data_IF_861557164953
#
_entry.id   IF_861557164953
#
_cell.length_a   1.000
_cell.length_b   1.000
_cell.length_c   1.000
_cell.angle_alpha   90.00
_cell.angle_beta   90.00
_cell.angle_gamma   90.00
#
_symmetry.space_group_name_H-M   'P 1'
#
loop_
_entity.id
_entity.type
_entity.pdbx_description
1 polymer ?
#
# COMPACT_ATOMS: atom_id res chain seq x y z
N UNK A 1 3.49 23.14 -5.33
CA UNK A 1 2.70 21.76 -4.72
C UNK A 1 2.66 21.32 -3.49
N UNK A 2 1.82 21.09 -2.82
CA UNK A 2 2.28 20.81 -1.21
C UNK A 2 1.52 19.52 -1.00
N UNK A 3 1.87 18.21 -1.32
CA UNK A 3 1.97 16.84 -1.03
C UNK A 3 1.08 16.77 0.61
N UNK A 4 0.00 16.77 0.94
CA UNK A 4 -0.56 16.05 2.33
C UNK A 4 -0.56 14.72 2.54
N UNK A 5 0.59 14.11 3.12
CA UNK A 5 1.19 13.22 3.91
C UNK A 5 -0.12 12.35 4.19
N UNK A 6 -0.36 13.04 4.88
CA UNK A 6 -1.50 12.36 6.19
C UNK A 6 -2.51 12.34 5.82
N UNK A 7 -3.43 12.98 4.78
CA UNK A 7 -4.85 12.94 4.36
C UNK A 7 -4.51 12.20 2.76
N UNK A 8 -3.72 12.02 2.40
CA UNK A 8 -3.76 10.48 1.46
C UNK A 8 -3.99 9.32 2.14
N UNK A 9 -3.01 9.33 2.86
CA UNK A 9 -3.00 7.85 3.27
C UNK A 9 -3.85 7.72 4.45
N UNK A 10 -4.87 8.49 5.21
CA UNK A 10 -6.13 8.43 5.72
C UNK A 10 -7.51 8.00 4.59
N UNK A 11 -6.98 8.90 3.38
CA UNK A 11 -7.94 8.35 2.48
C UNK A 11 -7.70 7.70 1.38
N UNK A 12 -6.37 6.49 1.85
CA UNK A 12 -6.34 5.59 1.12
C UNK A 12 -6.68 4.15 1.90
N UNK A 13 -6.63 4.84 3.53
CA UNK A 13 -7.26 3.67 4.46
C UNK A 13 -8.18 3.60 4.47
N UNK A 14 -9.42 4.58 4.40
CA UNK A 14 -10.64 4.88 4.29
C UNK A 14 -11.19 4.00 2.62
N UNK A 15 -10.67 4.33 2.08
CA UNK A 15 -11.27 3.74 1.34
C UNK A 15 -11.05 1.87 0.91
N UNK A 16 -10.21 1.52 1.24
CA UNK A 16 -9.76 -0.02 1.80
C UNK A 16 -10.99 -0.52 2.44
N UNK A 17 -11.08 0.17 3.80
CA UNK A 17 -12.28 -0.53 4.50
C UNK A 17 -13.40 -0.15 3.92
N UNK A 18 -14.01 0.65 3.42
CA UNK A 18 -14.83 1.04 2.78
C UNK A 18 -15.30 -0.35 1.53
N UNK A 19 -14.24 -0.67 1.34
CA UNK A 19 -14.36 -2.07 0.07
C UNK A 19 -14.72 -3.41 0.91
N UNK A 20 -14.73 -3.11 2.52
CA UNK A 20 -15.09 -4.21 3.12
C UNK A 20 -13.65 -5.31 3.30
N UNK A 21 -12.22 -4.52 3.28
CA UNK A 21 -11.27 -5.60 3.37
C UNK A 21 -11.04 -5.23 5.18
N UNK A 22 -10.30 -6.73 5.58
CA UNK A 22 -10.11 -6.83 7.45
C UNK A 22 -8.87 -6.86 7.39
N UNK A 23 -8.00 -7.69 6.48
CA UNK A 23 -6.92 -8.05 6.25
C UNK A 23 -5.77 -7.29 5.53
N UNK A 24 -5.46 -5.82 5.92
CA UNK A 24 -4.94 -4.80 5.22
C UNK A 24 -3.97 -4.64 5.40
N UNK A 25 -2.88 -4.80 4.34
CA UNK A 25 -1.25 -4.25 4.50
C UNK A 25 -1.11 -3.21 4.22
N UNK A 26 0.49 -2.96 4.93
CA UNK A 26 0.84 -1.83 4.53
C UNK A 26 2.68 -2.00 3.98
N UNK A 27 2.99 -1.03 2.93
CA UNK A 27 4.49 -1.39 2.85
C UNK A 27 5.00 0.17 2.20
N UNK A 28 5.40 0.52 3.46
CA UNK A 28 6.35 2.08 3.35
C UNK A 28 7.60 2.31 3.53
N UNK A 29 8.19 3.53 3.47
CA UNK A 29 9.25 3.86 3.36
C UNK A 29 10.02 3.83 4.30
N UNK A 30 11.62 4.28 4.58
CA UNK A 30 12.00 4.55 5.70
C UNK A 30 11.43 5.71 6.56
N UNK A 31 11.12 5.29 7.88
CA UNK A 31 10.57 6.34 9.01
C UNK A 31 11.55 7.45 9.27
N UNK A 32 12.26 7.17 8.86
CA UNK A 32 13.78 8.54 8.89
C UNK A 32 13.15 9.32 7.87
N UNK A 33 12.60 9.29 6.83
CA UNK A 33 11.90 9.94 5.71
C UNK A 33 10.72 10.93 6.36
N UNK A 34 10.31 12.42 6.39
CA UNK A 34 9.08 12.96 6.75
C UNK A 34 8.04 12.23 5.84
N UNK A 35 8.36 12.03 4.91
CA UNK A 35 6.89 11.69 4.20
C UNK A 35 6.53 10.42 4.29
N UNK A 36 7.56 9.56 4.50
CA UNK A 36 7.81 8.07 4.97
C UNK A 36 6.68 7.95 6.10
N UNK A 37 7.43 8.55 7.12
CA UNK A 37 7.18 8.66 8.60
C UNK A 37 5.78 9.20 8.86
N UNK A 38 4.92 10.32 8.30
CA UNK A 38 3.92 10.95 7.86
C UNK A 38 2.89 9.92 7.04
N UNK A 39 2.88 9.29 6.16
CA UNK A 39 2.12 8.06 5.61
C UNK A 39 2.15 6.84 6.02
N UNK A 40 3.03 6.24 6.86
CA UNK A 40 3.35 5.32 7.73
C UNK A 40 2.24 5.78 8.89
N UNK A 41 2.36 6.55 9.85
CA UNK A 41 1.84 6.73 10.54
C UNK A 41 -0.21 7.06 11.29
N UNK A 42 -0.01 7.61 9.63
CA UNK A 42 -1.29 8.35 9.11
C UNK A 42 -2.52 6.59 8.50
N UNK A 43 -1.63 6.05 8.17
CA UNK A 43 -2.30 5.12 7.40
C UNK A 43 -3.16 4.14 8.51
N UNK A 44 -1.90 3.80 9.31
CA UNK A 44 -2.16 2.65 10.67
C UNK A 44 -3.05 3.06 11.70
N UNK A 45 -3.01 4.80 12.48
CA UNK A 45 -3.81 5.24 12.88
C UNK A 45 -5.58 5.27 12.30
N UNK A 46 -5.77 5.15 11.21
CA UNK A 46 -6.84 5.35 10.13
C UNK A 46 -7.35 4.14 10.38
N UNK A 47 -6.76 3.16 10.09
CA UNK A 47 -6.97 1.78 10.31
C UNK A 47 -7.39 1.46 11.83
N UNK A 48 -6.38 1.86 12.73
CA UNK A 48 -7.00 1.76 14.26
C UNK A 48 -7.83 2.63 14.60
N UNK A 49 -8.05 3.86 14.20
CA UNK A 49 -9.36 4.21 14.31
C UNK A 49 -10.66 3.48 14.26
N UNK A 50 -11.10 2.80 13.13
CA UNK A 50 -12.12 2.06 12.55
C UNK A 50 -12.50 0.63 12.96
N UNK A 51 -11.14 0.36 13.82
CA UNK A 51 -11.23 -1.06 14.12
C UNK A 51 -10.91 -1.46 13.51
N UNK A 52 -9.63 -1.61 12.87
CA UNK A 52 -9.27 -2.49 11.90
C UNK A 52 -7.70 -2.61 11.83
N UNK A 53 -7.43 -2.38 13.31
CA UNK A 53 -6.02 -2.10 13.18
C UNK A 53 -4.89 -3.33 12.55
N UNK A 54 -4.16 -3.28 11.56
CA UNK A 54 -3.05 -3.46 10.89
C UNK A 54 -2.30 -4.82 11.82
N UNK A 55 -2.76 -5.98 11.18
CA UNK A 55 -1.23 -6.91 12.09
C UNK A 55 -0.26 -6.81 12.38
N UNK A 56 0.66 -7.05 13.07
CA UNK A 56 2.38 -6.53 12.55
C UNK A 56 3.24 -7.15 11.54
N UNK A 57 2.35 -8.64 11.86
CA UNK A 57 3.11 -9.22 10.63
C UNK A 57 2.73 -8.26 8.74
N UNK A 58 1.42 -7.72 9.06
CA UNK A 58 1.34 -6.64 7.89
C UNK A 58 2.04 -5.42 7.50
N UNK A 59 2.98 -5.47 8.55
CA UNK A 59 3.40 -3.76 7.94
C UNK A 59 5.05 -4.33 7.93
N UNK A 60 5.42 -3.91 6.46
CA UNK A 60 6.56 -3.76 5.95
C UNK A 60 7.50 -2.61 6.07
N UNK A 61 8.35 -2.48 6.47
CA UNK A 61 9.42 -1.20 5.82
C UNK A 61 10.37 -1.35 4.98
N UNK A 62 10.41 -0.60 3.85
CA UNK A 62 11.43 -0.78 2.73
C UNK A 62 11.99 0.67 2.02
N UNK A 63 12.68 1.08 0.99
CA UNK A 63 13.42 1.24 1.22
C UNK A 63 12.99 2.96 -0.32
N UNK A 64 12.02 2.67 -0.45
CA UNK A 64 11.01 3.28 -1.49
C UNK A 64 11.23 3.26 -2.96
N UNK A 65 12.26 1.67 -2.89
CA UNK A 65 12.65 1.28 -4.65
C UNK A 65 11.30 0.16 -4.54
N UNK A 66 11.37 -0.10 -5.93
CA UNK A 66 10.93 -1.14 -6.76
C UNK A 66 11.12 -2.43 -6.50
N UNK A 67 12.27 -2.50 -6.10
CA UNK A 67 12.26 -3.87 -5.72
C UNK A 67 12.38 -3.84 -4.25
N UNK A 68 12.86 -2.79 -3.41
CA UNK A 68 11.97 -3.30 -2.23
C UNK A 68 10.34 -3.60 -1.97
N UNK A 69 9.80 -2.78 -2.77
CA UNK A 69 7.89 -3.00 -2.85
C UNK A 69 7.88 -4.40 -3.27
N UNK A 70 8.94 -4.98 -4.66
CA UNK A 70 8.67 -6.68 -5.18
C UNK A 70 8.83 -7.21 -4.05
N UNK A 71 9.57 -7.22 -3.04
CA UNK A 71 10.29 -7.90 -2.05
C UNK A 71 9.21 -8.00 -0.63
N UNK A 72 8.92 -6.87 -0.27
CA UNK A 72 7.95 -6.91 0.23
C UNK A 72 6.31 -7.31 0.53
N UNK A 73 6.52 -7.24 -1.05
CA UNK A 73 5.07 -7.95 -1.64
C UNK A 73 4.80 -9.39 -1.68
N UNK A 74 5.82 -9.91 -1.74
CA UNK A 74 6.31 -11.33 -1.95
C UNK A 74 6.16 -11.87 -0.45
N UNK A 75 6.96 -11.06 0.29
CA UNK A 75 7.13 -11.30 1.84
C UNK A 75 5.46 -11.62 2.23
N UNK A 76 4.54 -10.86 1.99
CA UNK A 76 3.55 -10.52 2.53
C UNK A 76 2.33 -11.50 2.33
N UNK A 77 2.90 -12.18 0.71
CA UNK A 77 2.17 -13.12 0.19
C UNK A 77 2.35 -14.54 0.93
N UNK A 78 3.38 -14.50 1.53
CA UNK A 78 3.84 -15.65 1.87
C UNK A 78 3.51 -15.73 3.30
N UNK A 79 2.69 -14.97 4.12
CA UNK A 79 2.26 -14.88 5.31
C UNK A 79 1.18 -15.74 5.40
N UNK A 80 1.24 -16.70 6.73
CA UNK A 80 0.27 -17.73 7.45
C UNK A 80 -1.36 -16.68 6.91
N UNK A 81 -1.22 -15.59 7.35
CA UNK A 81 -3.35 -14.74 6.62
C UNK A 81 -2.16 -13.92 5.95
N UNK A 82 -2.26 -13.75 4.36
CA UNK A 82 -2.07 -13.23 3.67
C UNK A 82 -3.53 -12.19 3.64
N UNK A 83 -3.10 -10.90 3.54
CA UNK A 83 -3.42 -9.47 3.18
C UNK A 83 -4.36 -9.72 2.06
N UNK A 84 -5.43 -9.11 2.24
CA UNK A 84 -6.37 -8.83 0.81
C UNK A 84 -6.23 -7.51 0.23
N UNK A 85 -5.87 -6.43 0.90
CA UNK A 85 -5.55 -5.39 0.24
C UNK A 85 -3.86 -4.76 1.08
N UNK A 86 -3.64 -3.97 0.08
CA UNK A 86 -2.15 -3.52 0.36
C UNK A 86 -1.77 -1.95 -0.17
N UNK A 87 -1.45 -1.10 1.04
CA UNK A 87 -1.03 0.35 0.78
C UNK A 87 -0.01 0.72 0.30
N UNK A 88 0.86 0.97 -0.93
CA UNK A 88 2.01 1.27 -1.03
C UNK A 88 2.43 2.62 -1.14
N UNK A 89 3.23 3.39 -0.12
CA UNK A 89 3.95 4.34 0.53
C UNK A 89 4.14 5.33 -0.27
N UNK A 90 4.65 4.94 -1.58
CA UNK A 90 5.26 5.47 -2.85
C UNK A 90 5.21 4.75 -3.99
N UNK A 91 5.27 5.76 -5.10
CA UNK A 91 4.76 4.70 -6.48
C UNK A 91 5.52 3.81 -6.70
N UNK A 92 7.12 3.92 -6.76
CA UNK A 92 8.43 2.68 -6.81
C UNK A 92 8.22 1.34 -6.19
N UNK A 93 7.62 1.87 -5.28
CA UNK A 93 7.06 0.37 -4.09
C UNK A 93 5.68 -0.12 -5.31
N UNK A 94 5.01 0.86 -5.40
CA UNK A 94 3.79 0.31 -6.14
C UNK A 94 3.64 -0.49 -7.35
N UNK A 95 4.91 -0.23 -8.09
CA UNK A 95 5.42 -0.84 -9.47
C UNK A 95 6.05 -2.37 -9.13
N UNK A 96 7.10 -1.89 -7.73
CA UNK A 96 7.88 -3.16 -7.49
C UNK A 96 6.25 -4.62 -7.43
N UNK A 97 5.69 -3.78 -6.29
CA UNK A 97 4.21 -4.92 -5.58
C UNK A 97 3.82 -5.41 -6.71
N UNK A 98 3.25 -4.12 -7.76
CA UNK A 98 2.16 -4.91 -9.11
C UNK A 98 3.12 -5.71 -10.10
N UNK A 99 4.50 -5.35 -10.24
CA UNK A 99 5.45 -6.83 -10.87
C UNK A 99 5.42 -8.53 -10.18
N UNK A 100 5.44 -8.22 -9.08
CA UNK A 100 5.15 -9.05 -8.06
C UNK A 100 4.49 -10.04 -8.06
N UNK A 101 3.14 -9.19 -8.41
CA UNK A 101 1.88 -9.70 -8.29
C UNK A 101 1.41 -10.37 -9.62
N UNK A 102 2.01 -9.76 -11.16
CA UNK A 102 1.77 -9.95 -11.92
C UNK A 102 2.56 -11.68 -12.38
N UNK A 103 3.66 -11.30 -11.96
CA UNK A 103 4.81 -12.58 -12.18
C UNK A 103 4.43 -13.86 -11.38
N UNK A 104 3.15 -13.55 -10.26
CA UNK A 104 2.47 -14.46 -9.75
C UNK A 104 1.15 -15.24 -10.22
N UNK A 105 0.80 -14.16 -10.58
CA UNK A 105 -0.24 -14.45 -11.50
C UNK A 105 -1.36 -14.06 -10.48
N UNK A 106 -1.42 -13.52 -9.69
CA UNK A 106 -2.30 -12.68 -8.66
C UNK A 106 -3.50 -11.87 -9.63
N UNK A 107 -4.57 -11.82 -9.11
CA UNK A 107 -5.78 -11.25 -9.97
C UNK A 107 -5.26 -10.00 -9.11
N UNK A 108 -6.06 -8.65 -9.42
CA UNK A 108 -6.50 -7.24 -9.40
C UNK A 108 -7.30 -6.58 -9.87
N UNK A 109 -8.56 -6.34 -9.08
CA UNK A 109 -8.15 -6.39 -7.94
C UNK A 109 -9.12 -7.72 -6.93
N UNK A 110 -9.14 -8.53 -7.68
CA UNK A 110 -10.26 -9.57 -7.22
C UNK A 110 -9.42 -10.67 -6.03
N UNK A 111 -8.26 -11.08 -6.14
CA UNK A 111 -7.65 -11.59 -5.54
C UNK A 111 -6.82 -11.11 -4.45
N UNK A 112 -6.20 -9.43 -4.61
CA UNK A 112 -5.44 -8.46 -4.12
C UNK A 112 -6.17 -6.80 -4.29
N UNK A 113 -5.92 -6.25 -3.22
CA UNK A 113 -6.13 -4.68 -3.86
C UNK A 113 -5.17 -4.03 -3.43
N UNK A 114 -4.92 -2.79 -4.52
CA UNK A 114 -3.78 -2.15 -4.52
C UNK A 114 -3.96 -0.56 -4.25
N UNK A 115 -3.52 -0.17 -3.20
CA UNK A 115 -3.66 1.22 -3.45
C UNK A 115 -2.09 2.22 -3.41
N UNK A 116 -1.81 2.77 -4.35
CA UNK A 116 -0.42 3.49 -4.33
C UNK A 116 -0.76 4.89 -3.78
N UNK A 117 0.32 5.45 -3.24
CA UNK A 117 0.30 7.04 -2.75
C UNK A 117 1.17 7.18 -4.10
N UNK A 118 0.83 7.93 -4.49
CA UNK A 118 1.25 8.39 -6.15
C UNK A 118 1.84 10.04 -5.69
N UNK A 119 2.89 10.19 -6.38
CA UNK A 119 3.64 11.80 -6.41
C UNK A 119 3.72 11.62 -8.37
N UNK A 120 2.95 10.80 -9.05
CA UNK A 120 3.10 11.04 -10.07
C UNK A 120 1.97 10.43 -10.54
N UNK A 121 1.20 10.69 -11.86
CA UNK A 121 -0.23 9.98 -11.82
C UNK A 121 0.59 8.74 -13.11
N UNK A 122 0.38 7.80 -12.34
CA UNK A 122 0.67 6.15 -12.60
C UNK A 122 -0.53 5.31 -13.47
N UNK A 123 -1.65 6.43 -12.97
CA UNK A 123 -2.81 5.84 -13.35
C UNK A 123 -3.03 5.41 -14.78
N UNK A 124 -2.87 6.92 -15.50
CA UNK A 124 -3.35 6.19 -16.73
C UNK A 124 -2.05 5.36 -17.56
N UNK A 125 -1.10 4.72 -16.72
CA UNK A 125 -0.33 4.24 -17.32
C UNK A 125 -0.12 2.49 -16.78
N UNK A 126 -1.33 2.28 -16.15
CA UNK A 126 -1.66 0.82 -15.61
C UNK A 126 -2.69 0.41 -16.53
N UNK A 127 -2.91 -0.81 -16.58
CA UNK A 127 -3.84 -1.38 -17.10
C UNK A 127 -4.01 -2.86 -16.34
N UNK A 128 -4.87 -3.45 -16.06
CA UNK A 128 -6.09 -2.85 -15.65
C UNK A 128 -5.46 -1.51 -14.75
N UNK A 129 -6.34 -0.05 -14.55
CA UNK A 129 -6.08 1.33 -13.79
C UNK A 129 -6.16 0.60 -12.15
N UNK A 130 -5.26 1.63 -12.01
CA UNK A 130 -5.04 1.00 -10.37
C UNK A 130 -5.58 2.35 -9.30
N UNK A 131 -6.25 2.24 -8.17
CA UNK A 131 -6.32 3.05 -7.20
C UNK A 131 -5.59 3.63 -6.89
N UNK A 132 -5.06 5.07 -6.77
CA UNK A 132 -4.39 5.86 -6.96
C UNK A 132 -4.43 7.41 -5.93
N UNK A 133 -3.93 7.43 -4.85
CA UNK A 133 -4.28 8.41 -3.98
C UNK A 133 -3.21 9.23 -3.91
N UNK A 134 -3.66 10.94 -4.26
CA UNK A 134 -2.75 12.05 -4.99
C UNK A 134 -2.58 12.98 -3.64
#
# INVERSE_FOLDING_TARGET
MVVDNRHGAQLAAKHLISLGHTEIAVISGPLSSFPGRERHEAFLQTLSDFGQPARPEHVRLSDFSAKGGNKSMASLLDEQIPPTAVFCANNLMTIGALRLLKDRGVVIPDEVSIVGFDDLDLSELLNPPLTVIN
#
